data_IF_791076801016
#
_entry.id   IF_791076801016
#
_cell.length_a   1.000
_cell.length_b   1.000
_cell.length_c   1.000
_cell.angle_alpha   90.00
_cell.angle_beta   90.00
_cell.angle_gamma   90.00
#
_symmetry.space_group_name_H-M   'P 1'
#
loop_
_entity.id
_entity.type
_entity.pdbx_description
1 polymer ?
#
# COMPACT_ATOMS: atom_id res chain seq x y z
N UNK A 1 -10.80 -10.76 -6.24
CA UNK A 1 -11.89 -11.05 -7.39
C UNK A 1 -11.51 -11.75 -8.76
N UNK A 2 -11.84 -11.92 -9.58
CA UNK A 2 -11.99 -12.80 -10.83
C UNK A 2 -12.67 -11.92 -11.71
N UNK A 3 -12.51 -11.03 -12.38
CA UNK A 3 -13.37 -10.52 -13.72
C UNK A 3 -13.10 -10.63 -14.64
N UNK A 4 -13.70 -11.23 -14.81
CA UNK A 4 -14.05 -12.12 -16.76
C UNK A 4 -14.82 -11.48 -17.59
N UNK A 5 -14.63 -9.93 -17.73
CA UNK A 5 -15.35 -9.32 -18.66
C UNK A 5 -14.65 -7.74 -17.93
N UNK A 6 -13.49 -7.31 -18.13
CA UNK A 6 -12.81 -6.19 -18.25
C UNK A 6 -12.86 -5.42 -19.56
N UNK A 7 -13.47 -4.20 -19.15
CA UNK A 7 -13.37 -3.51 -20.89
C UNK A 7 -11.94 -3.43 -21.16
N UNK A 8 -11.88 -3.39 -22.74
CA UNK A 8 -10.39 -4.03 -23.82
C UNK A 8 -9.68 -2.64 -23.28
N UNK A 9 -10.00 -1.25 -23.15
CA UNK A 9 -9.34 -0.26 -22.59
C UNK A 9 -8.96 -0.56 -21.85
N UNK A 10 -9.14 -0.59 -20.57
CA UNK A 10 -9.15 -0.75 -19.17
C UNK A 10 -8.14 -2.20 -19.59
N UNK A 11 -7.71 -2.78 -19.90
CA UNK A 11 -7.12 -4.02 -20.12
C UNK A 11 -5.78 -3.49 -20.55
N UNK A 12 -5.68 -2.66 -21.84
CA UNK A 12 -4.64 -2.09 -22.25
C UNK A 12 -4.35 -1.01 -21.66
N UNK A 13 -4.80 -0.43 -20.72
CA UNK A 13 -4.12 0.59 -19.72
C UNK A 13 -3.62 -0.11 -18.84
N UNK A 14 -4.13 -1.24 -18.03
CA UNK A 14 -3.06 -2.53 -17.22
C UNK A 14 -2.12 -2.75 -17.86
N UNK A 15 -1.41 -3.48 -18.92
CA UNK A 15 -0.95 -4.46 -19.44
C UNK A 15 0.66 -2.98 -19.92
N UNK A 16 0.20 -1.58 -19.91
CA UNK A 16 1.05 -0.33 -20.09
C UNK A 16 1.98 -0.25 -18.49
N UNK A 17 1.08 -0.66 -17.55
CA UNK A 17 2.02 -0.17 -16.44
C UNK A 17 3.13 -1.14 -16.27
N UNK A 18 4.13 -0.50 -15.14
CA UNK A 18 5.20 -1.16 -14.66
C UNK A 18 4.96 -2.50 -14.22
N UNK A 19 5.55 -3.95 -14.82
CA UNK A 19 5.46 -5.27 -14.30
C UNK A 19 6.01 -5.16 -12.74
N UNK A 20 5.01 -5.53 -12.41
CA UNK A 20 5.68 -5.82 -10.25
C UNK A 20 7.60 -6.71 -10.27
N UNK A 21 7.91 -6.04 -9.74
CA UNK A 21 9.29 -6.66 -9.26
C UNK A 21 9.51 -7.54 -8.41
N UNK A 22 8.26 -8.44 -8.38
CA UNK A 22 8.20 -9.50 -7.32
C UNK A 22 8.94 -10.75 -7.98
N UNK A 23 10.39 -10.50 -8.10
CA UNK A 23 11.52 -11.87 -7.72
C UNK A 23 10.95 -12.76 -6.87
N UNK A 24 9.99 -13.65 -6.84
CA UNK A 24 9.60 -15.05 -6.34
C UNK A 24 8.14 -15.22 -5.66
N UNK A 25 7.75 -14.94 -6.46
CA UNK A 25 5.95 -15.33 -6.04
C UNK A 25 5.53 -15.41 -7.35
N UNK A 26 6.21 -16.70 -7.96
CA UNK A 26 5.26 -16.84 -9.44
C UNK A 26 3.72 -17.87 -8.70
N UNK A 27 2.31 -15.93 -9.22
CA UNK A 27 1.14 -16.62 -8.80
C UNK A 27 0.84 -17.01 -9.97
N UNK A 28 0.54 -18.42 -9.73
CA UNK A 28 -0.09 -19.28 -10.76
C UNK A 28 -1.84 -18.86 -10.85
N UNK A 29 -2.12 -18.58 -12.23
CA UNK A 29 -3.43 -18.84 -12.54
C UNK A 29 -4.78 -19.42 -11.86
N UNK A 30 -5.21 -18.47 -10.95
CA UNK A 30 -6.32 -18.99 -10.10
C UNK A 30 -6.94 -20.18 -10.81
N UNK A 31 -7.36 -20.07 -12.14
CA UNK A 31 -8.48 -19.88 -13.32
C UNK A 31 -8.03 -21.32 -13.64
N UNK A 32 -6.59 -21.71 -13.94
CA UNK A 32 -5.93 -22.58 -14.62
C UNK A 32 -5.65 -23.15 -14.11
N UNK A 33 -5.51 -23.08 -12.75
CA UNK A 33 -5.13 -24.77 -11.76
C UNK A 33 -6.04 -25.57 -12.30
N UNK A 34 -5.93 -27.20 -12.47
CA UNK A 34 -6.47 -28.11 -12.72
C UNK A 34 -6.72 -28.19 -10.85
N UNK A 35 -7.57 -29.08 -11.26
CA UNK A 35 -8.37 -29.26 -9.40
C UNK A 35 -7.64 -30.98 -9.43
N UNK A 36 -6.66 -31.57 -10.20
CA UNK A 36 -5.70 -32.29 -10.18
C UNK A 36 -4.30 -31.81 -10.11
N UNK A 37 -3.57 -31.44 -9.37
CA UNK A 37 -2.41 -31.07 -9.28
C UNK A 37 -1.41 -31.27 -10.43
N UNK A 38 -1.53 -31.42 -11.38
CA UNK A 38 -0.83 -31.73 -12.99
C UNK A 38 -0.95 -30.42 -13.40
N UNK A 39 0.00 -29.23 -13.25
CA UNK A 39 0.21 -28.56 -14.20
C UNK A 39 2.00 -28.64 -14.94
N UNK A 40 1.96 -29.27 -16.17
CA UNK A 40 3.05 -29.42 -16.93
C UNK A 40 2.74 -28.39 -17.70
N UNK A 41 3.36 -27.28 -17.15
CA UNK A 41 3.26 -25.81 -17.84
C UNK A 41 3.58 -24.58 -17.22
N UNK A 42 4.37 -23.79 -16.99
CA UNK A 42 4.57 -22.88 -15.75
C UNK A 42 3.58 -21.64 -16.88
N UNK A 43 2.31 -21.82 -15.62
CA UNK A 43 1.24 -20.81 -16.49
C UNK A 43 1.83 -19.05 -15.62
N UNK A 44 2.81 -18.59 -16.19
CA UNK A 44 3.42 -17.39 -15.68
C UNK A 44 2.02 -16.22 -15.78
N UNK A 45 2.11 -16.00 -15.00
CA UNK A 45 1.23 -14.34 -14.61
C UNK A 45 1.91 -13.61 -14.99
N UNK A 46 1.47 -12.69 -15.81
CA UNK A 46 2.20 -11.20 -16.17
C UNK A 46 1.45 -10.37 -14.67
N UNK A 47 2.29 -10.03 -13.83
CA UNK A 47 2.08 -9.28 -12.96
C UNK A 47 2.02 -7.67 -13.06
N UNK A 48 1.08 -7.27 -12.22
CA UNK A 48 1.21 -5.53 -13.13
C UNK A 48 1.16 -4.43 -11.42
N UNK A 49 1.86 -3.59 -11.42
CA UNK A 49 1.78 -2.97 -9.76
C UNK A 49 1.14 -1.50 -10.29
N UNK A 50 -0.06 -1.79 -9.43
CA UNK A 50 -1.37 -0.55 -9.59
C UNK A 50 -1.32 0.33 -8.53
N UNK A 51 -0.90 1.47 -8.28
CA UNK A 51 -1.47 2.50 -7.09
C UNK A 51 -3.11 2.65 -7.54
N UNK A 52 -3.61 2.61 -6.00
CA UNK A 52 -4.43 3.20 -5.85
C UNK A 52 -4.80 4.18 -4.15
N UNK A 53 -5.84 5.17 -4.46
CA UNK A 53 -6.21 5.42 -3.41
C UNK A 53 -7.98 5.30 -3.50
N UNK A 54 -8.50 5.82 -2.08
CA UNK A 54 -9.73 5.03 -1.80
C UNK A 54 -10.46 5.96 -0.78
N UNK A 55 -11.46 6.22 -0.68
CA UNK A 55 -12.40 7.15 0.61
C UNK A 55 -13.17 5.89 1.74
N UNK A 56 -12.32 6.04 2.57
CA UNK A 56 -13.02 5.49 3.71
C UNK A 56 -13.64 5.90 4.87
N UNK A 57 -14.57 5.30 5.83
CA UNK A 57 -15.02 5.98 7.00
C UNK A 57 -14.17 5.15 7.61
N UNK A 58 -13.34 5.43 8.89
CA UNK A 58 -13.51 5.12 10.13
C UNK A 58 -14.61 4.05 10.95
N UNK A 59 -13.79 3.13 11.23
CA UNK A 59 -15.33 2.47 12.26
C UNK A 59 -15.68 3.51 13.60
N UNK A 60 -14.95 3.74 14.42
CA UNK A 60 -14.90 4.85 15.33
C UNK A 60 -15.05 6.50 15.15
N UNK A 61 -15.33 6.96 13.44
CA UNK A 61 -15.28 7.99 13.79
C UNK A 61 -15.89 8.96 12.29
N UNK A 62 -16.21 10.16 12.32
CA UNK A 62 -17.35 11.26 11.23
C UNK A 62 -15.88 11.58 10.48
N UNK A 63 -14.87 11.21 10.65
CA UNK A 63 -14.07 12.17 9.57
C UNK A 63 -13.91 10.70 8.35
N UNK A 64 -13.86 11.49 7.20
CA UNK A 64 -13.33 10.78 6.33
C UNK A 64 -11.93 10.78 6.05
N UNK A 65 -10.99 9.15 5.66
CA UNK A 65 -10.08 9.05 5.96
C UNK A 65 -9.64 8.53 4.13
N UNK A 66 -8.71 9.06 3.82
CA UNK A 66 -8.07 8.81 2.55
C UNK A 66 -6.99 7.90 2.56
N UNK A 67 -7.20 6.72 2.37
CA UNK A 67 -6.17 5.03 2.05
C UNK A 67 -5.24 5.40 0.68
N UNK A 68 -4.11 4.92 0.47
CA UNK A 68 -3.35 4.89 -0.33
C UNK A 68 -2.68 3.53 -0.26
N UNK A 69 -2.07 3.12 -1.97
CA UNK A 69 -1.35 2.00 -1.48
C UNK A 69 -1.21 1.19 -2.78
N UNK A 70 -0.48 0.05 -2.89
CA UNK A 70 -0.12 -0.56 -4.47
C UNK A 70 -0.23 -2.05 -4.14
N UNK A 71 -1.14 -2.67 -5.18
CA UNK A 71 -1.84 -3.93 -5.58
C UNK A 71 -0.87 -4.20 -6.51
N UNK A 72 -0.47 -6.00 -6.82
CA UNK A 72 -0.40 -5.95 -7.84
C UNK A 72 -1.96 -6.96 -8.68
N UNK A 73 -1.95 -6.72 -9.94
CA UNK A 73 -3.40 -6.87 -11.08
C UNK A 73 -2.08 -7.78 -11.64
N UNK A 74 -2.86 -9.26 -11.47
CA UNK A 74 -2.06 -10.07 -12.89
C UNK A 74 -3.10 -10.43 -13.67
N UNK A 75 -2.76 -10.78 -15.05
CA UNK A 75 -3.00 -11.12 -16.01
C UNK A 75 -3.01 -12.50 -16.48
N UNK A 76 -3.68 -13.17 -17.26
CA UNK A 76 -3.29 -14.30 -17.26
C UNK A 76 -3.41 -14.63 -18.62
N UNK A 77 -2.43 -14.66 -19.78
CA UNK A 77 -2.55 -15.01 -21.09
C UNK A 77 -3.26 -15.82 -21.71
N UNK A 78 -3.35 -17.16 -20.77
CA UNK A 78 -3.71 -18.34 -21.44
C UNK A 78 -5.39 -18.56 -21.55
N UNK A 79 -5.98 -17.82 -20.09
CA UNK A 79 -7.44 -18.04 -20.16
C UNK A 79 -8.61 -16.46 -20.11
N UNK A 80 -7.07 -15.74 -20.01
CA UNK A 80 -8.13 -14.01 -20.49
C UNK A 80 -8.40 -13.35 -19.29
N UNK A 81 -8.13 -13.92 -17.97
CA UNK A 81 -8.72 -13.73 -16.87
C UNK A 81 -7.70 -12.68 -15.95
N UNK A 82 -8.35 -11.67 -15.72
CA UNK A 82 -7.43 -11.12 -14.82
C UNK A 82 -7.89 -11.01 -13.23
N UNK A 83 -6.87 -10.87 -12.48
CA UNK A 83 -7.26 -10.94 -10.58
C UNK A 83 -6.81 -9.81 -10.32
N UNK A 84 -7.75 -9.16 -9.12
CA UNK A 84 -6.87 -8.20 -8.12
C UNK A 84 -6.83 -8.20 -7.27
N UNK A 85 -5.41 -8.20 -6.68
CA UNK A 85 -5.18 -8.60 -4.89
C UNK A 85 -5.95 -7.07 -4.41
N UNK A 86 -6.59 -7.53 -3.32
CA UNK A 86 -7.43 -6.50 -2.15
C UNK A 86 -6.07 -5.52 -1.56
N UNK A 87 -6.38 -4.36 -0.58
CA UNK A 87 -5.19 -3.49 -0.42
C UNK A 87 -4.63 -3.93 0.79
N UNK A 88 -4.71 -5.31 0.91
CA UNK A 88 -4.00 -5.67 2.16
C UNK A 88 -4.62 -5.10 3.19
N UNK A 89 -4.31 -5.43 4.52
CA UNK A 89 -4.23 -5.40 5.89
C UNK A 89 -4.48 -3.35 6.66
N UNK A 90 -2.89 -2.98 6.09
CA UNK A 90 -2.85 -1.79 5.89
C UNK A 90 -2.44 -0.93 5.28
N UNK A 91 -2.50 0.72 5.03
CA UNK A 91 -2.19 1.73 4.06
C UNK A 91 -0.70 1.89 3.92
N UNK A 92 -0.47 2.50 2.89
CA UNK A 92 0.99 2.55 2.60
C UNK A 92 1.68 3.45 4.02
N UNK A 93 1.25 3.89 4.57
CA UNK A 93 1.01 5.03 5.73
C UNK A 93 1.10 4.31 7.33
N UNK A 94 0.58 3.01 6.99
CA UNK A 94 0.66 2.29 7.76
C UNK A 94 -1.02 2.11 8.75
N UNK A 95 -1.56 2.97 8.01
CA UNK A 95 -3.22 2.70 8.98
C UNK A 95 -4.06 1.65 8.53
N UNK A 96 -4.57 1.14 9.42
CA UNK A 96 -5.35 -0.15 9.61
C UNK A 96 -6.55 0.48 8.35
N UNK A 97 -6.31 -0.73 7.79
CA UNK A 97 -7.40 -0.57 6.46
C UNK A 97 -8.94 -1.72 6.89
N UNK A 98 -9.57 -0.94 7.93
CA UNK A 98 -10.66 -1.63 8.50
C UNK A 98 -11.59 -2.56 7.12
N UNK A 99 -12.92 -2.73 7.89
CA UNK A 99 -13.57 -3.60 7.08
C UNK A 99 -13.84 -3.12 5.72
N UNK A 100 -14.21 -1.88 5.05
CA UNK A 100 -13.82 -1.31 4.26
C UNK A 100 -12.99 -1.71 3.03
N UNK A 101 -12.26 -2.59 3.09
CA UNK A 101 -11.08 -3.37 2.09
C UNK A 101 -11.86 -4.03 0.50
N UNK A 102 -13.30 -4.17 0.97
CA UNK A 102 -13.98 -4.58 -0.47
C UNK A 102 -14.22 -2.92 -1.13
N UNK A 103 -14.30 -2.08 -0.95
CA UNK A 103 -14.11 -0.72 -1.82
C UNK A 103 -13.18 -0.53 -2.63
N UNK A 104 -11.60 -0.75 -2.82
CA UNK A 104 -10.66 -1.11 -3.19
C UNK A 104 -10.97 -1.20 -4.95
N UNK A 105 -11.97 -2.10 -5.11
CA UNK A 105 -12.18 -2.79 -6.78
C UNK A 105 -13.93 -2.74 -7.00
N UNK A 106 -14.37 -1.37 -6.58
CA UNK A 106 -15.63 -1.38 -6.43
C UNK A 106 -16.16 -1.52 -8.15
N UNK A 107 -17.38 -1.99 -9.42
CA UNK A 107 -17.64 -1.59 -9.97
C UNK A 107 -17.12 -0.01 -10.48
N UNK A 108 -17.62 1.06 -9.35
CA UNK A 108 -17.07 2.42 -9.99
C UNK A 108 -15.83 2.50 -10.16
N UNK A 109 -14.99 1.78 -9.58
CA UNK A 109 -13.60 2.21 -10.29
C UNK A 109 -13.00 1.34 -11.20
N UNK A 110 -13.27 0.47 -10.68
CA UNK A 110 -13.05 -0.19 -12.71
C UNK A 110 -13.47 -0.27 -13.77
N UNK A 111 -14.80 1.07 -13.61
CA UNK A 111 -15.72 1.39 -14.83
C UNK A 111 -14.97 3.03 -14.76
N UNK A 112 -14.04 3.75 -13.87
CA UNK A 112 -13.60 5.30 -13.55
C UNK A 112 -12.84 5.30 -14.72
N UNK A 113 -13.57 5.76 -15.77
CA UNK A 113 -12.51 6.54 -17.30
C UNK A 113 -11.06 6.98 -16.64
N UNK A 114 -10.14 6.41 -16.74
CA UNK A 114 -8.16 6.53 -16.29
C UNK A 114 -7.78 6.24 -15.08
N UNK A 115 -8.75 5.16 -14.48
CA UNK A 115 -7.79 4.35 -13.58
C UNK A 115 -6.35 4.05 -13.51
N UNK A 116 -6.54 3.43 -14.69
CA UNK A 116 -5.50 2.37 -15.14
C UNK A 116 -4.11 3.01 -15.90
N UNK A 117 -4.70 4.46 -16.33
CA UNK A 117 -4.26 5.03 -17.24
C UNK A 117 -2.30 5.87 -16.53
N UNK A 118 -1.68 5.72 -17.43
CA UNK A 118 -0.50 5.96 -16.33
C UNK A 118 -0.08 7.42 -16.11
N UNK A 119 -1.05 8.41 -16.42
CA UNK A 119 -1.03 10.02 -16.02
C UNK A 119 -1.21 9.84 -14.77
N UNK A 120 -2.32 9.14 -14.46
CA UNK A 120 -3.02 9.26 -13.60
C UNK A 120 -2.45 8.03 -12.30
N UNK A 121 -1.78 6.81 -12.34
CA UNK A 121 -1.07 5.74 -12.22
C UNK A 121 0.23 6.80 -11.46
N UNK A 122 1.08 7.87 -12.19
CA UNK A 122 2.12 8.64 -11.31
C UNK A 122 1.56 9.60 -10.58
N UNK A 123 0.61 10.36 -10.79
CA UNK A 123 0.05 11.08 -9.60
C UNK A 123 -0.44 10.47 -8.35
N UNK A 124 -0.72 9.24 -8.49
CA UNK A 124 -1.50 8.40 -7.31
C UNK A 124 0.27 8.03 -6.57
N UNK A 125 1.23 7.60 -7.36
CA UNK A 125 2.50 7.52 -6.63
C UNK A 125 3.27 8.23 -6.14
N UNK A 126 3.30 9.94 -6.97
CA UNK A 126 3.64 10.94 -6.38
C UNK A 126 3.17 11.21 -5.18
N UNK A 127 1.74 11.71 -4.75
CA UNK A 127 0.82 11.70 -3.48
C UNK A 127 1.41 11.01 -2.39
N UNK A 128 1.44 9.70 -2.77
CA UNK A 128 1.75 8.51 -1.60
C UNK A 128 2.96 8.64 -1.06
N UNK A 129 4.37 8.65 -2.34
CA UNK A 129 5.82 9.25 -1.78
C UNK A 129 5.43 10.43 -1.14
N UNK A 130 4.82 11.40 -1.56
CA UNK A 130 5.12 12.77 -0.37
C UNK A 130 4.54 12.53 0.40
N UNK A 131 3.49 11.84 0.84
CA UNK A 131 2.79 11.48 2.20
C UNK A 131 3.47 10.77 3.00
N UNK A 132 4.30 9.58 2.41
CA UNK A 132 5.29 8.82 3.20
C UNK A 132 6.31 9.40 3.62
N UNK A 133 6.89 10.39 3.13
CA UNK A 133 8.45 11.36 3.11
C UNK A 133 7.49 12.21 4.12
N UNK A 134 6.58 12.87 3.84
CA UNK A 134 6.41 13.76 4.91
C UNK A 134 5.92 13.52 6.18
N UNK A 135 5.55 11.94 6.43
CA UNK A 135 4.68 11.43 7.45
C UNK A 135 6.28 11.03 8.54
N UNK A 136 7.54 10.53 7.61
CA UNK A 136 8.64 10.21 8.14
C UNK A 136 9.73 11.69 8.55
N UNK A 137 9.56 12.32 8.19
CA UNK A 137 10.03 13.50 8.53
C UNK A 137 9.00 14.35 9.81
N UNK A 138 8.16 13.93 10.14
CA UNK A 138 7.50 14.49 11.39
C UNK A 138 7.66 13.81 12.31
N UNK A 139 8.11 12.14 11.97
CA UNK A 139 8.35 10.93 12.91
C UNK A 139 9.48 11.00 13.38
N UNK A 140 10.75 11.72 12.73
CA UNK A 140 11.92 12.05 12.90
C UNK A 140 12.03 13.45 13.55
N UNK A 141 11.16 14.42 13.13
CA UNK A 141 11.32 15.73 14.02
C UNK A 141 10.61 15.72 15.46
N UNK A 142 9.72 14.58 15.38
CA UNK A 142 8.97 14.41 17.25
C UNK A 142 10.49 13.60 17.58
N UNK A 143 10.75 12.53 16.79
CA UNK A 143 12.05 11.68 18.01
C UNK A 143 13.25 12.92 18.16
N UNK A 144 13.44 14.00 17.41
CA UNK A 144 14.82 14.78 18.19
C UNK A 144 14.30 15.56 19.26
N UNK A 145 13.16 15.91 18.98
CA UNK A 145 12.69 16.63 20.81
C UNK A 145 12.04 15.25 21.59
N UNK A 146 12.52 14.17 21.72
CA UNK A 146 12.70 13.13 22.44
C UNK A 146 14.27 12.96 23.60
N UNK A 147 13.73 12.98 24.29
CA UNK A 147 14.88 12.35 25.58
C UNK A 147 15.56 11.33 25.29
N UNK A 148 16.83 11.21 25.20
CA UNK A 148 17.95 10.56 24.50
C UNK A 148 18.18 9.65 25.72
N UNK A 149 17.52 9.72 26.71
CA UNK A 149 17.42 8.21 27.75
C UNK A 149 17.22 6.72 27.62
N UNK A 150 18.04 6.43 27.69
CA UNK A 150 17.60 4.50 27.51
C UNK A 150 17.52 3.67 28.53
N UNK A 151 16.64 3.33 29.12
CA UNK A 151 16.31 2.24 30.59
C UNK A 151 17.35 1.04 30.33
N UNK A 152 17.58 0.58 31.88
CA UNK A 152 18.24 -0.54 31.28
C UNK A 152 17.40 -1.94 30.60
N UNK A 153 16.47 -1.86 30.02
CA UNK A 153 15.44 -2.80 29.39
C UNK A 153 15.56 -2.18 27.69
N UNK A 154 16.57 -1.19 27.58
CA UNK A 154 16.58 -0.68 25.80
C UNK A 154 15.40 0.31 25.62
N UNK A 155 14.42 1.05 26.57
CA UNK A 155 13.52 1.74 26.16
C UNK A 155 13.52 2.77 26.27
N UNK A 156 13.57 3.80 25.36
CA UNK A 156 13.69 5.58 25.47
C UNK A 156 12.71 5.16 25.96
N UNK A 157 13.01 6.53 27.18
CA UNK A 157 12.07 7.87 27.38
C UNK A 157 11.67 8.59 26.39
N UNK A 158 10.07 8.35 26.66
CA UNK A 158 8.96 9.12 25.71
C UNK A 158 8.73 10.33 25.88
N UNK A 159 9.98 10.87 26.95
CA UNK A 159 9.52 12.40 27.39
C UNK A 159 10.05 13.52 26.41
N UNK A 160 9.87 14.98 26.23
CA UNK A 160 10.54 15.74 25.29
C UNK A 160 11.86 15.93 26.39
N UNK A 161 12.87 16.53 25.64
CA UNK A 161 13.81 16.97 26.41
C UNK A 161 13.36 18.62 26.22
N UNK A 162 14.79 19.04 27.35
CA UNK A 162 14.74 20.36 27.68
C UNK A 162 14.94 21.16 26.58
N UNK A 163 13.90 22.57 26.87
CA UNK A 163 13.73 23.17 25.43
C UNK A 163 15.30 24.12 25.70
N UNK A 164 16.46 23.89 26.87
CA UNK A 164 17.75 24.47 26.55
C UNK A 164 18.39 24.08 25.53
N UNK A 165 19.53 25.23 24.99
CA UNK A 165 20.11 24.99 23.79
C UNK A 165 20.60 24.11 24.12
N UNK A 166 21.28 22.73 23.22
CA UNK A 166 22.04 21.62 23.67
C UNK A 166 21.53 20.66 24.41
N UNK A 167 20.16 21.01 25.19
CA UNK A 167 19.95 19.79 25.94
C UNK A 167 19.65 18.05 25.21
N UNK A 168 20.06 17.35 25.76
CA UNK A 168 19.72 16.27 25.09
C UNK A 168 18.97 15.36 26.12
N UNK A 169 18.63 15.57 27.23
CA UNK A 169 17.58 14.92 28.47
C UNK A 169 16.09 16.10 28.82
N UNK A 170 15.75 15.18 29.08
CA UNK A 170 14.23 15.42 29.80
C UNK A 170 15.02 16.07 31.37
N UNK A 171 14.16 16.54 32.02
CA UNK A 171 14.37 17.11 33.40
C UNK A 171 14.51 16.10 34.07
N UNK A 172 14.03 14.78 34.24
CA UNK A 172 14.55 13.87 35.00
C UNK A 172 16.22 13.18 34.65
N UNK A 173 16.20 12.75 33.63
CA UNK A 173 17.43 12.21 33.27
C UNK A 173 18.67 13.28 32.99
N UNK A 174 18.66 14.61 33.33
CA UNK A 174 19.61 15.22 32.99
C UNK A 174 20.95 15.16 33.61
N UNK A 175 22.22 15.12 33.26
CA UNK A 175 23.77 15.01 34.10
C UNK A 175 23.12 15.99 36.05
N UNK A 176 23.77 15.43 36.41
CA UNK A 176 24.28 16.56 37.49
C UNK A 176 24.86 17.68 37.37
#
# INVERSE_FOLDING_TARGET
MSGKEIAPVLLENILELPEALDEGSVVECPTCIPDSGQAEGEVSLSNFTVEWQFFGRKELGFFDVTYHGVSNVGHCEVCGSTWFSGPGEHDALGLKIGENRTELWTPHLLRAPGFFEKRWQYNLRDERVKRITAKKEKEEKQQEKQCKHVDSNGQQCNREKMQKKGAAYCYKHRPK
#
